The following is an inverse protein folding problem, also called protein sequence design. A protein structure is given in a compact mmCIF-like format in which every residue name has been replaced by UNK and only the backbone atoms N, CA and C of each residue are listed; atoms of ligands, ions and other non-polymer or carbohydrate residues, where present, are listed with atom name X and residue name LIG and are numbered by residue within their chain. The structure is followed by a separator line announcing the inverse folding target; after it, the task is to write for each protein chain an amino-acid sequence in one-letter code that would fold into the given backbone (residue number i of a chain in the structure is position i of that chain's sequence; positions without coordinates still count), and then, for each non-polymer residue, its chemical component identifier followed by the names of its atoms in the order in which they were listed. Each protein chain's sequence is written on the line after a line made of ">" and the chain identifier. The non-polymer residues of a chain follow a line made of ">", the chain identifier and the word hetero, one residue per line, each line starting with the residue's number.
data_IF_206543540184
#
_entry.id   IF_206543540184
#
_cell.length_a   1.000
_cell.length_b   1.000
_cell.length_c   1.000
_cell.angle_alpha   90.00
_cell.angle_beta   90.00
_cell.angle_gamma   90.00
#
_symmetry.space_group_name_H-M   'P 1'
#
loop_
_entity.id
_entity.type
_entity.pdbx_description
1 polymer ?
#
# COMPACT_ATOMS: atom_id res chain seq x y z
N UNK A 1 -0.88 29.80 -15.98
CA UNK A 1 -2.27 29.57 -14.79
C UNK A 1 -2.45 28.14 -16.09
N UNK A 2 -1.83 27.65 -17.50
CA UNK A 2 -2.44 26.24 -17.94
C UNK A 2 -1.56 25.24 -17.44
N UNK A 3 -0.19 25.23 -16.71
CA UNK A 3 0.85 24.57 -16.20
C UNK A 3 0.13 23.72 -15.38
N UNK A 4 -0.72 24.72 -14.37
CA UNK A 4 -1.10 24.31 -13.08
C UNK A 4 -2.57 23.31 -13.10
N UNK A 5 -3.45 23.66 -14.12
CA UNK A 5 -4.43 23.26 -14.58
C UNK A 5 -4.07 21.57 -15.31
N UNK A 6 -3.38 21.40 -15.95
CA UNK A 6 -2.28 20.25 -16.17
C UNK A 6 -1.82 19.40 -15.54
N UNK A 7 -1.24 19.71 -13.95
CA UNK A 7 -0.93 19.23 -12.74
C UNK A 7 -1.67 18.84 -12.18
N UNK A 8 -3.33 19.56 -12.33
CA UNK A 8 -4.55 19.10 -11.34
C UNK A 8 -5.17 17.94 -12.19
N UNK A 9 -5.07 18.11 -13.41
CA UNK A 9 -5.68 16.98 -14.17
C UNK A 9 -5.24 15.96 -13.68
N UNK A 10 -3.92 15.69 -14.07
CA UNK A 10 -3.09 14.82 -13.79
C UNK A 10 -3.53 14.00 -12.58
N UNK A 11 -3.03 14.55 -11.21
CA UNK A 11 -3.34 14.74 -10.05
C UNK A 11 -5.05 14.00 -9.72
N UNK A 12 -6.27 14.21 -10.43
CA UNK A 12 -7.08 14.25 -10.39
C UNK A 12 -7.54 12.48 -11.15
N UNK A 13 -6.28 12.18 -12.24
CA UNK A 13 -6.38 10.69 -12.74
C UNK A 13 -6.31 9.85 -12.18
N UNK A 14 -5.26 9.87 -10.83
CA UNK A 14 -5.41 8.87 -10.01
C UNK A 14 -6.15 9.58 -8.33
N UNK A 15 -7.02 10.13 -8.52
CA UNK A 15 -8.26 10.23 -7.18
C UNK A 15 -9.29 9.53 -7.88
N UNK A 16 -9.75 8.72 -9.10
CA UNK A 16 -10.10 7.80 -9.28
C UNK A 16 -9.96 6.13 -8.56
N UNK A 17 -8.67 6.27 -7.85
CA UNK A 17 -9.02 5.28 -6.48
C UNK A 17 -10.15 6.32 -5.49
N UNK A 18 -11.35 5.33 -5.66
CA UNK A 18 -12.31 5.59 -4.40
C UNK A 18 -11.51 5.32 -2.99
N UNK A 19 -11.80 6.37 -2.26
CA UNK A 19 -11.20 6.63 -0.92
C UNK A 19 -11.84 6.01 -0.08
N UNK A 20 -10.83 4.35 -0.13
CA UNK A 20 -11.44 3.07 0.97
C UNK A 20 -12.58 3.78 1.84
N UNK A 21 -13.75 3.50 2.20
CA UNK A 21 -14.89 3.24 2.97
C UNK A 21 -14.80 2.17 3.78
N UNK A 22 -15.56 2.07 4.98
CA UNK A 22 -16.00 1.08 5.55
C UNK A 22 -16.76 -0.37 4.85
N UNK A 23 -17.63 0.08 3.76
CA UNK A 23 -17.98 -0.74 2.87
C UNK A 23 -17.27 -1.38 1.77
N UNK A 24 -16.04 -0.72 1.44
CA UNK A 24 -15.29 -0.85 0.43
C UNK A 24 -14.27 -1.63 0.52
N UNK A 25 -13.91 -1.37 1.60
CA UNK A 25 -12.51 -2.50 2.52
C UNK A 25 -13.08 -3.49 2.75
N UNK A 26 -14.34 -3.97 3.19
CA UNK A 26 -14.67 -5.30 3.85
C UNK A 26 -14.38 -6.18 2.79
N UNK A 27 -15.67 -5.62 1.38
CA UNK A 27 -15.92 -6.08 0.11
C UNK A 27 -14.49 -6.67 -0.73
N UNK A 28 -13.70 -5.99 -0.76
CA UNK A 28 -12.24 -6.53 -1.61
C UNK A 28 -10.95 -6.36 -1.03
N UNK A 29 -10.62 -6.71 0.07
CA UNK A 29 -9.64 -6.67 0.74
C UNK A 29 -8.78 -7.17 -0.38
N UNK A 30 -7.63 -7.00 -0.26
CA UNK A 30 -6.24 -8.05 -1.19
C UNK A 30 -5.77 -8.41 -0.21
N UNK A 31 -5.85 -8.36 1.21
CA UNK A 31 -5.07 -9.56 1.93
C UNK A 31 -5.50 -11.16 1.45
N UNK A 32 -4.47 -11.96 1.47
CA UNK A 32 -4.58 -13.47 1.40
C UNK A 32 -4.91 -14.01 2.66
N UNK A 33 -5.97 -14.89 3.06
CA UNK A 33 -5.96 -15.77 4.00
C UNK A 33 -5.79 -16.80 3.46
N UNK A 34 -5.47 -17.87 4.28
CA UNK A 34 -5.21 -19.29 3.93
C UNK A 34 -6.44 -20.18 2.60
N UNK A 35 -7.69 -19.46 2.48
CA UNK A 35 -8.65 -20.22 1.56
C UNK A 35 -7.93 -19.52 0.43
N UNK A 36 -8.01 -18.31 0.38
CA UNK A 36 -7.32 -17.17 -0.86
C UNK A 36 -5.94 -17.62 -1.80
N UNK A 37 -5.12 -18.16 -0.91
CA UNK A 37 -3.98 -18.86 -1.31
C UNK A 37 -4.63 -20.20 -1.82
N UNK A 38 -4.84 -20.99 -0.96
CA UNK A 38 -5.72 -22.34 -1.66
C UNK A 38 -6.20 -21.88 -3.41
N UNK A 39 -7.29 -21.05 -3.45
CA UNK A 39 -7.81 -20.49 -4.66
C UNK A 39 -6.73 -19.87 -6.06
N UNK A 40 -5.97 -19.13 -5.09
CA UNK A 40 -4.87 -18.76 -6.40
C UNK A 40 -3.85 -19.99 -6.86
N UNK A 41 -3.50 -21.12 -5.84
CA UNK A 41 -2.88 -22.06 -6.29
C UNK A 41 -3.53 -23.11 -7.26
N UNK A 42 -4.87 -22.72 -7.59
CA UNK A 42 -5.50 -23.59 -8.56
C UNK A 42 -4.85 -23.73 -9.37
N UNK A 43 -5.03 -24.44 -10.58
CA UNK A 43 -4.75 -24.95 -12.33
C UNK A 43 -5.77 -23.47 -12.82
N UNK A 44 -6.99 -23.72 -12.70
CA UNK A 44 -7.99 -23.21 -13.32
C UNK A 44 -7.98 -21.59 -13.10
N UNK A 45 -6.59 -20.70 -12.64
CA UNK A 45 -6.66 -19.59 -12.20
C UNK A 45 -6.32 -18.82 -13.15
N UNK A 46 -6.03 -19.61 -14.45
CA UNK A 46 -5.63 -18.50 -16.12
C UNK A 46 -6.95 -18.41 -16.94
N UNK A 47 -8.27 -19.99 -16.64
CA UNK A 47 -8.98 -19.15 -17.33
C UNK A 47 -9.77 -18.27 -16.07
N UNK A 48 -10.29 -18.57 -15.04
CA UNK A 48 -10.91 -17.43 -14.75
C UNK A 48 -10.13 -15.63 -14.67
N UNK A 49 -8.61 -15.83 -14.34
CA UNK A 49 -8.34 -14.53 -15.09
C UNK A 49 -8.66 -14.22 -16.64
N UNK A 50 -9.04 -14.51 -17.06
CA UNK A 50 -9.40 -14.46 -18.69
C UNK A 50 -10.76 -13.79 -19.13
N UNK A 51 -11.94 -15.20 -17.77
CA UNK A 51 -13.14 -14.44 -17.94
C UNK A 51 -12.82 -13.36 -17.34
N UNK A 52 -12.37 -12.95 -16.02
CA UNK A 52 -12.63 -11.62 -15.47
C UNK A 52 -11.72 -10.42 -16.00
N UNK A 53 -10.70 -10.58 -17.20
CA UNK A 53 -10.47 -9.74 -18.01
C UNK A 53 -11.05 -8.89 -18.16
N UNK A 54 -12.37 -8.41 -18.16
CA UNK A 54 -13.10 -7.44 -18.53
C UNK A 54 -13.52 -6.42 -17.01
N UNK A 55 -13.31 -6.98 -16.16
CA UNK A 55 -14.02 -6.53 -14.64
C UNK A 55 -12.48 -5.83 -14.11
N UNK A 56 -11.26 -5.87 -14.95
CA UNK A 56 -9.71 -5.26 -14.42
C UNK A 56 -9.85 -4.28 -14.39
N UNK A 57 -9.35 -3.34 -13.41
CA UNK A 57 -9.29 -1.75 -13.41
C UNK A 57 -8.02 -1.65 -14.41
N UNK A 58 -6.99 -1.93 -14.42
CA UNK A 58 -5.27 -1.97 -14.99
C UNK A 58 -6.36 -1.79 -16.60
N UNK A 59 -6.92 -2.76 -17.25
CA UNK A 59 -7.46 -2.64 -18.79
C UNK A 59 -8.06 -1.63 -18.61
N UNK A 60 -9.31 -1.34 -17.98
CA UNK A 60 -9.73 -0.20 -18.15
C UNK A 60 -8.90 1.47 -18.27
N UNK A 61 -7.48 1.03 -17.66
CA UNK A 61 -7.36 2.37 -17.94
C UNK A 61 -5.88 2.98 -18.72
N UNK A 62 -5.89 1.10 -19.67
CA UNK A 62 -4.94 1.19 -20.79
C UNK A 62 -5.65 1.32 -21.84
N UNK A 63 -6.74 0.57 -21.70
CA UNK A 63 -8.25 0.93 -22.92
C UNK A 63 -8.29 1.80 -24.09
N UNK A 64 -8.42 3.35 -23.01
CA UNK A 64 -8.14 4.43 -24.22
C UNK A 64 -6.79 4.59 -25.11
N UNK A 65 -6.26 4.47 -24.43
CA UNK A 65 -4.33 4.73 -25.18
C UNK A 65 -4.44 3.37 -26.32
N UNK A 66 -5.28 1.96 -26.04
CA UNK A 66 -5.08 0.93 -27.03
C UNK A 66 -5.82 1.56 -27.75
N UNK A 67 -7.27 1.57 -27.75
CA UNK A 67 -8.17 2.53 -28.87
C UNK A 67 -7.79 3.62 -29.97
N UNK A 68 -7.20 4.39 -28.71
CA UNK A 68 -6.39 5.26 -29.74
C UNK A 68 -5.13 4.65 -30.80
N UNK A 69 -4.01 4.39 -30.48
CA UNK A 69 -3.37 3.09 -31.15
C UNK A 69 -3.84 2.64 -32.13
N UNK A 70 -4.50 1.69 -32.02
CA UNK A 70 -5.43 0.49 -32.74
C UNK A 70 -6.38 1.71 -33.98
N UNK A 71 -6.98 2.56 -33.82
CA UNK A 71 -7.64 3.48 -34.30
C UNK A 71 -6.71 4.59 -35.40
N UNK A 72 -5.71 4.90 -34.64
CA UNK A 72 -4.58 5.58 -35.45
C UNK A 72 -4.19 4.59 -36.77
N UNK A 73 -3.43 2.85 -35.94
CA UNK A 73 -3.63 2.28 -37.16
C UNK A 73 -4.48 1.99 -38.06
N UNK A 74 -5.82 1.67 -38.01
CA UNK A 74 -6.98 1.67 -38.71
C UNK A 74 -7.07 2.67 -39.75
N UNK A 75 -6.42 4.05 -39.17
CA UNK A 75 -6.60 5.31 -40.32
C UNK A 75 -5.37 5.33 -41.35
N UNK A 76 -4.21 5.10 -40.45
CA UNK A 76 -3.46 4.80 -41.67
C UNK A 76 -3.46 3.60 -42.75
N UNK A 77 -3.84 2.43 -42.18
CA UNK A 77 -4.39 1.34 -43.36
C UNK A 77 -5.43 2.08 -44.53
N UNK A 78 -6.27 2.77 -44.09
CA UNK A 78 -7.42 3.37 -44.86
C UNK A 78 -6.72 4.45 -45.67
N UNK A 79 -5.81 5.61 -45.08
CA UNK A 79 -5.76 6.96 -45.97
C UNK A 79 -4.15 7.08 -46.09
N UNK A 80 -3.32 6.28 -45.40
CA UNK A 80 -2.01 6.59 -45.79
C UNK A 80 -1.58 6.45 -46.99
N UNK A 81 -1.31 7.28 -47.86
CA UNK A 81 -0.27 6.60 -49.05
C UNK A 81 1.18 5.94 -49.21
N UNK A 82 1.05 5.31 -49.84
CA UNK A 82 2.65 3.98 -49.60
C UNK A 82 3.93 4.94 -49.89
N UNK A 83 3.93 5.95 -49.62
CA UNK A 83 4.84 6.74 -49.82
C UNK A 83 5.34 7.62 -47.95
N UNK A 84 4.25 7.36 -47.37
CA UNK A 84 4.31 7.47 -46.06
C UNK A 84 4.58 6.47 -44.91
N UNK A 85 5.79 5.63 -45.43
CA UNK A 85 6.24 4.16 -44.89
C UNK A 85 7.65 4.82 -44.22
N UNK A 86 7.77 4.02 -42.87
CA UNK A 86 8.92 3.47 -42.24
C UNK A 86 9.64 2.47 -42.11
N UNK A 87 10.88 2.62 -42.37
CA UNK A 87 11.72 1.56 -42.27
C UNK A 87 11.54 0.52 -40.56
N UNK A 88 11.75 -0.73 -40.68
CA UNK A 88 11.48 -1.64 -39.68
C UNK A 88 12.61 -1.55 -38.38
N UNK A 89 13.66 -1.08 -39.28
CA UNK A 89 14.57 -1.34 -38.55
C UNK A 89 15.23 -0.50 -37.12
N UNK A 90 14.77 0.83 -37.69
CA UNK A 90 15.18 1.47 -35.94
C UNK A 90 13.89 0.75 -35.10
N UNK A 91 12.77 0.58 -35.38
CA UNK A 91 12.13 -0.10 -33.93
C UNK A 91 12.56 -1.35 -33.81
N UNK A 92 12.70 -2.10 -34.25
CA UNK A 92 13.94 -3.41 -33.98
C UNK A 92 14.66 -3.08 -32.68
N UNK A 93 15.56 -1.99 -33.39
CA UNK A 93 16.72 -1.78 -32.89
C UNK A 93 16.72 -1.23 -31.53
N UNK A 94 15.73 -0.61 -31.45
CA UNK A 94 14.75 0.12 -30.05
C UNK A 94 13.78 -0.64 -29.44
N UNK A 95 13.59 -1.66 -29.98
CA UNK A 95 13.13 -2.63 -29.08
C UNK A 95 13.13 -3.32 -27.83
N UNK A 96 14.67 -3.46 -27.84
CA UNK A 96 15.46 -3.77 -26.58
C UNK A 96 15.54 -2.71 -25.62
N UNK A 97 16.03 -1.29 -26.29
CA UNK A 97 15.73 -0.27 -25.24
C UNK A 97 14.32 0.15 -24.68
N UNK A 98 13.07 -0.32 -24.91
CA UNK A 98 11.83 0.09 -25.33
C UNK A 98 11.34 -0.85 -23.69
N UNK A 99 12.12 -2.25 -23.66
CA UNK A 99 11.85 -3.06 -22.77
C UNK A 99 12.45 -3.07 -21.67
N UNK A 100 13.70 -2.57 -21.64
CA UNK A 100 14.59 -2.34 -20.33
C UNK A 100 14.16 -1.17 -19.95
N UNK A 101 13.60 -0.13 -20.52
CA UNK A 101 13.45 0.78 -19.73
C UNK A 101 11.84 0.71 -18.97
N UNK A 102 11.18 -0.21 -19.51
CA UNK A 102 9.71 -0.92 -18.82
C UNK A 102 10.20 -1.47 -17.48
N UNK A 103 10.98 -2.56 -18.01
CA UNK A 103 11.85 -3.02 -16.68
C UNK A 103 12.35 -2.40 -15.85
N UNK A 104 13.29 -1.78 -16.12
CA UNK A 104 13.87 -0.64 -14.79
C UNK A 104 12.97 0.31 -14.00
N UNK A 105 11.63 0.25 -14.51
CA UNK A 105 10.81 1.18 -14.10
C UNK A 105 10.18 0.14 -13.24
N UNK A 106 9.17 -0.97 -13.78
CA UNK A 106 8.85 -2.05 -13.04
C UNK A 106 9.59 -2.22 -11.80
N UNK A 107 10.55 -2.51 -11.75
CA UNK A 107 11.66 -3.41 -11.06
C UNK A 107 11.71 -2.24 -9.50
N UNK A 108 11.79 -0.55 -9.73
CA UNK A 108 12.07 0.03 -9.27
C UNK A 108 10.09 0.22 -8.16
N UNK A 109 9.78 0.23 -8.97
CA UNK A 109 7.81 0.47 -8.48
C UNK A 109 7.68 -0.81 -7.38
N UNK A 110 8.40 -1.82 -7.81
CA UNK A 110 8.72 -2.92 -7.06
C UNK A 110 9.04 -3.12 -5.75
N UNK A 111 10.27 -2.50 -5.73
CA UNK A 111 11.17 -2.29 -4.85
C UNK A 111 10.67 -1.56 -3.80
N UNK A 112 10.12 -0.09 -3.99
CA UNK A 112 9.40 0.84 -3.37
C UNK A 112 8.35 0.12 -3.03
N UNK A 113 7.23 -0.74 -3.17
CA UNK A 113 6.06 -1.42 -2.35
C UNK A 113 6.52 -2.49 -1.72
N UNK A 114 7.34 -3.38 -2.09
CA UNK A 114 8.49 -4.28 -1.05
C UNK A 114 8.82 -3.51 0.35
N UNK A 115 9.28 -2.44 -0.04
CA UNK A 115 9.94 -1.50 1.18
C UNK A 115 8.57 -1.07 2.11
N UNK A 116 7.53 -0.51 2.05
CA UNK A 116 6.50 -0.07 2.31
C UNK A 116 6.02 -1.35 3.30
N UNK A 117 5.56 -2.74 2.43
CA UNK A 117 5.53 -3.65 2.76
C UNK A 117 6.08 -4.54 4.32
N UNK A 118 7.54 -4.28 4.19
CA UNK A 118 8.50 -4.94 5.06
C UNK A 118 8.56 -3.72 6.61
N UNK A 119 8.13 -2.18 6.30
CA UNK A 119 7.70 -1.26 6.80
C UNK A 119 6.91 -1.58 8.11
N UNK A 120 5.60 -2.01 7.20
CA UNK A 120 4.66 -1.99 7.99
C UNK A 120 4.42 -3.74 8.68
N UNK A 121 5.76 -4.33 8.42
CA UNK A 121 5.58 -5.76 9.03
C UNK A 121 6.69 -5.42 10.36
N UNK A 122 7.24 -4.43 10.43
CA UNK A 122 7.88 -3.81 11.53
C UNK A 122 6.82 -3.27 12.58
N UNK A 123 6.15 -2.62 11.97
CA UNK A 123 4.76 -1.71 12.97
C UNK A 123 4.15 -2.64 13.30
N UNK A 124 3.82 -3.84 12.89
CA UNK A 124 2.87 -5.30 13.22
C UNK A 124 3.71 -5.79 14.64
N UNK A 125 5.40 -6.00 14.25
CA UNK A 125 5.66 -6.49 15.66
C UNK A 125 6.53 -5.79 16.79
N UNK A 126 6.51 -3.90 16.38
CA UNK A 126 6.60 -3.47 17.42
C UNK A 126 5.08 -2.87 17.84
N UNK A 127 4.49 -2.96 17.79
CA UNK A 127 2.82 -2.70 18.15
C UNK A 127 2.56 -4.22 19.34
N UNK A 128 3.30 -4.85 18.84
CA UNK A 128 3.16 -6.56 19.67
C UNK A 128 3.68 -6.34 20.77
N UNK A 129 5.17 -6.47 20.63
CA UNK A 129 6.07 -6.06 21.68
C UNK A 129 5.94 -5.13 22.57
N UNK A 130 5.29 -3.80 22.51
CA UNK A 130 5.01 -2.82 23.20
C UNK A 130 3.57 -3.31 23.56
N UNK A 131 2.49 -3.64 23.20
CA UNK A 131 1.38 -4.22 24.20
C UNK A 131 1.57 -5.52 25.12
N UNK A 132 2.72 -6.67 24.32
CA UNK A 132 3.38 -7.26 25.30
C UNK A 132 3.81 -6.92 26.84
N UNK A 133 4.90 -6.15 26.38
CA UNK A 133 5.62 -5.32 27.64
C UNK A 133 4.76 -4.59 28.26
N UNK A 134 3.83 -3.70 28.10
CA UNK A 134 2.57 -2.60 28.42
C UNK A 134 2.06 -3.35 29.60
N UNK A 135 1.37 -4.71 28.94
CA UNK A 135 0.70 -5.63 29.32
C UNK A 135 1.60 -6.19 31.04
N UNK A 136 2.41 -7.03 30.76
CA UNK A 136 3.58 -7.32 31.78
C UNK A 136 4.06 -6.10 32.98
N UNK A 137 4.21 -5.11 32.30
CA UNK A 137 4.44 -3.50 33.01
C UNK A 137 3.59 -3.13 33.68
N UNK A 138 2.06 -3.45 33.58
CA UNK A 138 0.96 -2.20 34.25
C UNK A 138 -0.35 -3.41 34.77
N UNK A 139 -0.45 -4.73 33.98
CA UNK A 139 -1.74 -5.33 34.39
C UNK A 139 -1.69 -5.72 35.89
N UNK A 140 -0.85 -5.59 36.59
CA UNK A 140 -1.24 -5.86 37.89
C UNK A 140 -1.01 -4.78 39.10
N UNK A 141 -0.36 -3.48 38.33
CA UNK A 141 -0.01 -2.14 39.09
C UNK A 141 -1.30 -1.12 38.72
N UNK A 142 -1.56 -1.13 37.45
CA UNK A 142 -2.38 -0.46 37.10
C UNK A 142 -3.32 -0.63 35.87
N UNK A 143 -4.35 -1.41 36.18
CA UNK A 143 -5.24 -2.43 35.04
C UNK A 143 -5.75 -0.80 34.01
N UNK A 144 -6.07 0.17 34.58
CA UNK A 144 -6.64 1.19 34.07
C UNK A 144 -5.34 1.93 32.73
N UNK A 145 -4.19 2.02 33.61
CA UNK A 145 -3.49 2.84 32.39
C UNK A 145 -3.09 1.59 31.55
N UNK A 146 -2.73 0.53 32.26
CA UNK A 146 -2.82 -0.62 30.81
C UNK A 146 -3.79 -0.70 29.78
N UNK A 147 -5.04 -0.67 30.18
CA UNK A 147 -6.06 -0.98 29.13
C UNK A 147 -6.08 0.46 27.79
N UNK A 148 -5.74 1.83 28.40
CA UNK A 148 -5.53 2.74 27.94
C UNK A 148 -4.62 2.79 26.74
N UNK A 149 -3.56 2.28 27.59
CA UNK A 149 -2.02 2.10 26.11
C UNK A 149 -2.66 1.15 25.40
N UNK A 150 -3.09 0.16 25.69
CA UNK A 150 -3.30 -0.88 24.66
C UNK A 150 -4.60 -0.33 23.70
N UNK A 151 -5.49 0.47 24.11
CA UNK A 151 -6.81 1.00 23.03
C UNK A 151 -5.76 1.99 22.50
N UNK A 152 -4.93 2.96 22.78
CA UNK A 152 -3.94 4.00 22.19
C UNK A 152 -3.30 3.27 21.12
N UNK A 153 -2.47 2.26 21.70
CA UNK A 153 -1.58 0.93 20.09
C UNK A 153 -2.52 0.80 19.15
N UNK A 154 -3.76 -0.03 19.48
CA UNK A 154 -4.79 0.28 18.33
C UNK A 154 -5.07 1.44 17.80
N UNK A 155 -5.68 2.23 18.43
CA UNK A 155 -5.81 3.61 17.82
C UNK A 155 -4.74 4.30 16.80
N UNK A 156 -3.70 4.08 17.09
CA UNK A 156 -2.39 4.44 16.33
C UNK A 156 -1.80 3.84 14.80
N UNK A 157 -2.23 2.75 15.05
CA UNK A 157 -2.36 1.70 13.72
C UNK A 157 -3.63 2.13 12.71
N UNK A 158 -4.62 2.45 13.42
CA UNK A 158 -5.23 2.72 12.48
C UNK A 158 -5.32 4.00 11.82
N UNK A 159 -4.75 5.23 13.32
CA UNK A 159 -4.45 6.64 12.35
C UNK A 159 -3.48 6.31 11.47
N UNK A 160 -2.73 5.69 11.57
CA UNK A 160 -1.08 5.47 10.25
C UNK A 160 -1.67 4.64 9.20
N UNK A 161 -2.53 4.25 9.48
CA UNK A 161 -3.19 3.30 7.82
C UNK A 161 -4.03 4.25 7.56
N UNK A 162 -5.02 5.21 8.37
CA UNK A 162 -5.81 6.55 7.47
C UNK A 162 -4.71 6.96 6.88
N UNK A 163 -3.80 7.46 7.25
CA UNK A 163 -3.09 8.66 7.20
C UNK A 163 -2.03 8.43 5.86
N UNK A 164 -1.70 7.28 6.04
CA UNK A 164 -0.81 6.57 4.30
C UNK A 164 -1.72 6.50 3.34
N UNK A 165 -3.50 5.96 3.66
CA UNK A 165 -3.88 6.16 2.89
C UNK A 165 -4.64 7.15 2.14
N UNK A 166 -4.61 8.19 3.21
CA UNK A 166 -5.18 9.31 2.67
C UNK A 166 -6.99 9.75 2.85
N UNK A 167 -7.55 8.85 3.85
CA UNK A 167 -8.61 8.56 4.29
C UNK A 167 -9.64 9.38 4.94
N UNK A 168 -10.31 9.89 4.61
CA UNK A 168 -11.19 11.21 5.02
C UNK A 168 -11.19 10.79 6.91
N UNK A 169 -11.42 12.47 7.56
CA UNK A 169 -10.99 12.78 8.46
C UNK A 169 -12.57 12.34 9.20
N UNK A 170 -13.42 12.19 8.47
CA UNK A 170 -14.74 11.51 8.93
C UNK A 170 -14.63 9.61 9.28
N UNK A 171 -14.19 9.02 8.47
CA UNK A 171 -13.98 7.67 8.70
C UNK A 171 -12.76 7.77 9.86
N UNK A 172 -11.67 8.36 9.81
CA UNK A 172 -11.12 8.04 11.11
C UNK A 172 -11.68 8.55 12.69
N UNK A 173 -12.53 9.66 12.49
CA UNK A 173 -12.93 9.95 14.02
C UNK A 173 -14.00 8.88 14.11
N UNK A 174 -14.73 8.12 13.26
CA UNK A 174 -15.72 6.86 13.20
C UNK A 174 -14.88 5.65 13.78
N UNK A 175 -14.03 5.82 13.45
CA UNK A 175 -12.70 4.54 13.96
C UNK A 175 -12.49 4.73 15.53
N UNK A 176 -12.19 5.80 15.72
CA UNK A 176 -11.76 6.33 17.32
C UNK A 176 -12.26 6.67 17.71
N UNK A 177 -13.85 7.42 17.87
CA UNK A 177 -14.77 7.36 18.48
C UNK A 177 -15.27 5.60 19.37
N UNK A 178 -14.25 4.48 18.60
CA UNK A 178 -15.01 3.35 19.31
C UNK A 178 -14.36 2.42 19.82
N UNK A 179 -12.63 3.49 19.74
CA UNK A 179 -11.90 3.07 20.94
C UNK A 179 -11.11 3.68 21.19
N UNK A 180 -11.35 4.72 21.41
CA UNK A 180 -10.61 5.31 23.23
C UNK A 180 -11.06 6.80 23.26
N UNK A 181 -10.85 7.38 24.49
CA UNK A 181 -12.11 8.23 24.51
C UNK A 181 -12.00 9.57 24.12
N UNK A 182 -13.61 10.10 24.31
CA UNK A 182 -13.83 11.64 22.92
C UNK A 182 -12.62 12.65 23.19
N UNK A 183 -12.05 12.76 24.40
CA UNK A 183 -10.63 13.72 24.80
C UNK A 183 -9.66 13.33 24.10
N UNK A 184 -9.40 12.31 23.74
CA UNK A 184 -8.29 11.55 22.62
C UNK A 184 -8.44 11.67 21.37
N UNK A 185 -9.47 11.41 21.49
CA UNK A 185 -10.44 11.59 19.91
C UNK A 185 -10.03 12.97 19.60
N UNK A 186 -10.52 14.06 20.18
CA UNK A 186 -10.87 15.29 20.01
C UNK A 186 -8.74 15.70 19.74
N UNK A 187 -8.45 15.48 21.01
CA UNK A 187 -6.62 15.39 21.16
C UNK A 187 -5.93 15.33 19.78
N UNK A 188 -6.46 14.10 18.93
CA UNK A 188 -5.25 13.31 17.91
C UNK A 188 -6.04 13.93 16.54
N UNK A 189 -7.59 14.23 16.59
CA UNK A 189 -8.08 14.88 15.45
C UNK A 189 -8.13 16.35 15.15
N UNK A 190 -7.56 17.11 16.41
CA UNK A 190 -6.76 18.37 16.14
C UNK A 190 -5.60 18.50 15.69
N UNK A 191 -4.81 17.53 15.65
CA UNK A 191 -3.24 17.53 15.17
C UNK A 191 -2.88 17.67 13.76
N UNK A 192 -2.32 18.98 13.38
CA UNK A 192 -1.88 18.91 12.05
C UNK A 192 -1.00 17.67 11.07
N UNK A 193 -0.63 16.32 12.69
CA UNK A 193 0.08 15.56 12.33
C UNK A 193 -0.69 14.28 13.56
N UNK A 194 -1.22 13.73 12.77
CA UNK A 194 -1.99 12.72 13.83
C UNK A 194 -1.74 11.56 14.59
N UNK A 195 -0.63 10.12 13.26
CA UNK A 195 0.10 9.43 13.85
C UNK A 195 0.85 9.98 14.74
N UNK A 196 1.61 11.01 15.06
CA UNK A 196 2.37 11.87 15.82
C UNK A 196 1.83 11.89 17.12
N UNK A 197 0.63 12.68 16.96
CA UNK A 197 -0.37 12.86 18.09
C UNK A 197 -0.60 11.40 18.78
N UNK A 198 -0.72 10.67 18.15
CA UNK A 198 -1.47 9.24 19.18
C UNK A 198 -0.25 8.67 19.86
N UNK A 199 1.11 8.87 18.87
CA UNK A 199 2.60 8.31 19.66
C UNK A 199 2.73 9.33 20.90
N UNK A 200 2.31 10.50 20.96
CA UNK A 200 2.68 11.47 22.25
C UNK A 200 1.80 11.05 23.29
N UNK A 201 0.41 10.29 22.65
CA UNK A 201 -0.51 10.23 23.92
C UNK A 201 0.29 8.91 23.96
N UNK A 202 0.31 8.02 23.70
CA UNK A 202 0.91 6.67 24.22
C UNK A 202 1.98 6.79 25.10
N UNK A 203 3.48 7.80 24.79
CA UNK A 203 4.25 8.64 25.70
C UNK A 203 3.83 9.00 26.85
N UNK A 204 2.20 9.66 26.73
CA UNK A 204 2.22 9.98 28.17
C UNK A 204 1.76 8.76 28.94
N UNK A 205 0.67 7.96 28.54
CA UNK A 205 0.92 6.61 29.58
C UNK A 205 1.91 6.10 30.24
N UNK A 206 2.98 5.84 29.09
CA UNK A 206 4.23 5.31 30.13
C UNK A 206 4.83 6.31 31.00
N UNK A 207 4.97 7.57 30.62
CA UNK A 207 5.26 8.34 31.91
C UNK A 207 4.49 8.61 33.26
N UNK A 208 3.19 8.82 32.71
CA UNK A 208 2.15 8.37 34.27
C UNK A 208 2.79 7.22 34.83
N UNK A 209 2.47 6.37 34.26
CA UNK A 209 2.84 5.21 35.20
C UNK A 209 3.98 5.07 35.79
N UNK A 210 5.31 5.59 35.34
CA UNK A 210 6.96 5.54 36.02
C UNK A 210 6.78 6.80 36.62
N UNK A 211 5.81 8.10 37.00
CA UNK A 211 5.87 9.17 37.64
C UNK A 211 5.16 8.51 38.94
N UNK A 212 4.13 7.68 38.65
CA UNK A 212 3.36 6.71 39.93
C UNK A 212 4.43 5.92 40.45
N UNK A 213 4.94 5.55 40.16
CA UNK A 213 6.03 4.16 40.35
C UNK A 213 5.44 2.71 40.04
N UNK A 214 4.42 2.85 39.21
CA UNK A 214 4.01 1.77 38.96
C UNK A 214 5.16 0.59 37.77
N UNK A 215 5.82 1.35 36.79
CA UNK A 215 6.84 1.01 36.59
C UNK A 215 8.35 1.41 36.42
N UNK A 216 9.49 0.71 36.64
CA UNK A 216 11.00 0.99 37.04
C UNK A 216 11.33 1.68 35.88
N UNK A 217 12.38 2.17 35.90
CA UNK A 217 12.90 3.16 34.89
C UNK A 217 13.92 2.24 33.54
N UNK A 218 13.98 0.96 34.04
CA UNK A 218 14.81 0.06 33.17
C UNK A 218 13.33 -0.44 31.71
N UNK A 219 12.24 -0.58 32.74
CA UNK A 219 10.87 -0.80 31.84
C UNK A 219 10.64 0.67 31.06
N UNK A 220 10.56 1.45 31.73
CA UNK A 220 9.95 2.52 30.90
C UNK A 220 10.99 3.36 29.62
N UNK A 221 12.63 2.51 29.68
CA UNK A 221 13.42 2.91 28.84
C UNK A 221 12.72 1.76 27.68
N UNK A 222 12.80 0.28 28.09
CA UNK A 222 12.30 -0.46 27.17
C UNK A 222 11.76 -0.16 26.15
N UNK A 223 9.78 0.20 26.62
CA UNK A 223 8.92 0.93 26.10
C UNK A 223 9.15 2.23 25.52
N UNK A 224 9.64 3.24 25.94
CA UNK A 224 10.01 4.14 24.76
C UNK A 224 11.12 3.36 23.68
N UNK A 225 11.87 2.63 23.72
CA UNK A 225 12.56 2.17 22.62
C UNK A 225 11.57 1.57 21.67
N UNK A 226 10.77 0.81 22.09
CA UNK A 226 9.35 0.42 21.17
C UNK A 226 8.59 1.84 20.65
N UNK A 227 8.31 2.93 21.08
CA UNK A 227 7.83 3.65 20.31
C UNK A 227 8.70 4.44 19.51
N UNK A 228 9.88 5.06 19.81
CA UNK A 228 10.92 5.32 19.02
C UNK A 228 11.07 4.67 17.86
N UNK A 229 10.59 3.14 17.86
CA UNK A 229 10.93 1.84 16.82
C UNK A 229 9.37 2.26 15.74
N UNK A 230 8.51 2.67 16.25
CA UNK A 230 7.24 3.09 15.71
C UNK A 230 7.38 4.29 15.16
N UNK A 231 8.50 5.38 15.55
CA UNK A 231 8.26 6.53 14.91
C UNK A 231 9.40 6.43 13.82
N UNK A 232 10.60 5.82 13.60
CA UNK A 232 11.39 5.24 12.81
C UNK A 232 10.11 4.79 11.92
N UNK A 233 9.45 3.32 12.42
CA UNK A 233 8.75 2.41 10.90
C UNK A 233 7.54 3.85 10.06
N UNK A 234 6.82 4.42 11.09
CA UNK A 234 5.75 5.70 10.20
C UNK A 234 6.99 6.72 9.42
N UNK A 235 8.32 7.57 9.81
CA UNK A 235 8.97 8.44 8.86
C UNK A 235 9.28 7.59 7.80
N UNK A 236 9.80 6.15 8.24
CA UNK A 236 10.30 5.61 6.77
C UNK A 236 8.95 5.59 5.71
N UNK A 237 7.87 5.23 6.31
CA UNK A 237 6.62 4.92 5.15
C UNK A 237 6.45 6.44 4.89
N UNK A 238 6.43 7.85 5.62
CA UNK A 238 6.08 8.84 5.32
C UNK A 238 7.48 9.52 3.90
N UNK A 239 8.22 8.98 4.35
CA UNK A 239 9.65 9.14 2.97
C UNK A 239 9.03 8.45 1.76
N UNK A 240 8.41 7.42 1.74
CA UNK A 240 7.93 6.63 0.54
C UNK A 240 6.81 7.53 -0.02
N UNK A 241 5.44 7.65 1.16
CA UNK A 241 4.78 8.16 0.25
C UNK A 241 4.77 9.58 -0.31
N UNK A 242 5.66 10.94 0.12
CA UNK A 242 6.04 12.09 -0.22
C UNK A 242 7.30 11.88 -1.47
N UNK A 243 7.65 11.33 -1.46
CA UNK A 243 9.25 10.76 -2.04
C UNK A 243 8.94 10.07 -3.52
N UNK A 244 8.24 10.10 -4.50
CA UNK A 244 7.77 9.36 -5.97
C UNK A 244 9.22 9.39 -6.64
N UNK A 245 9.21 8.13 -7.49
CA UNK A 245 10.28 8.14 -8.11
C UNK A 245 10.32 9.62 -9.10
N UNK A 246 11.85 9.77 -9.35
CA UNK A 246 12.46 10.43 -10.33
C UNK A 246 11.31 10.86 -10.83
N UNK A 247 10.58 12.16 -11.29
CA UNK A 247 9.72 12.33 -12.71
C UNK A 247 10.22 12.39 -13.62
N UNK A 248 11.61 12.99 -14.35
CA UNK A 248 11.93 12.85 -15.15
C UNK A 248 12.40 11.41 -15.88
N UNK A 249 12.40 10.22 -15.22
CA UNK A 249 12.29 8.82 -15.13
C UNK A 249 11.16 8.44 -15.93
N UNK A 250 10.19 8.43 -15.24
CA UNK A 250 8.89 8.29 -15.58
C UNK A 250 8.38 9.19 -16.68
N UNK A 251 8.67 10.39 -16.54
CA UNK A 251 8.19 10.85 -18.41
C UNK A 251 9.31 10.60 -19.22
N UNK A 252 10.27 10.55 -19.55
CA UNK A 252 10.95 10.24 -20.46
C UNK A 252 10.91 8.73 -20.83
N UNK A 253 10.65 7.39 -19.84
CA UNK A 253 10.05 6.12 -20.46
C UNK A 253 8.46 6.54 -21.10
N UNK A 254 7.31 7.03 -20.51
CA UNK A 254 6.20 7.07 -21.11
C UNK A 254 6.41 8.16 -22.29
N UNK A 255 7.07 9.06 -23.04
CA UNK A 255 7.21 9.93 -23.61
C UNK A 255 8.00 8.64 -24.83
N UNK A 256 8.85 8.11 -24.48
CA UNK A 256 9.37 6.95 -25.19
C UNK A 256 8.69 5.80 -25.65
N UNK A 257 7.95 5.36 -24.73
CA UNK A 257 6.81 4.31 -25.18
C UNK A 257 5.59 4.71 -26.25
N UNK A 258 5.25 6.16 -25.94
CA UNK A 258 4.33 6.72 -26.79
C UNK A 258 4.89 7.15 -28.21
N UNK A 259 6.09 7.49 -28.28
CA UNK A 259 6.50 7.90 -29.80
C UNK A 259 7.36 6.55 -30.54
N UNK A 260 7.34 5.56 -29.85
CA UNK A 260 7.88 4.18 -30.37
C UNK A 260 6.36 3.12 -30.82
N UNK A 261 5.35 3.68 -30.04
CA UNK A 261 3.80 2.97 -29.94
C UNK A 261 3.57 3.43 -31.76
N UNK A 262 3.21 5.06 -31.44
CA UNK A 262 2.61 5.69 -32.76
C UNK A 262 3.46 5.57 -33.96
N UNK A 263 4.79 5.39 -34.05
CA UNK A 263 5.58 5.20 -35.02
C UNK A 263 5.41 3.88 -35.23
N UNK A 264 5.43 3.03 -35.14
CA UNK A 264 5.16 1.50 -35.33
C UNK A 264 4.26 1.11 -36.68
N UNK A 265 3.15 1.63 -36.39
CA UNK A 265 2.30 1.32 -37.30
C UNK A 265 2.78 1.57 -38.90
N UNK A 266 3.16 3.12 -38.81
CA UNK A 266 3.97 3.26 -40.03
C UNK A 266 4.96 2.37 -40.94
N UNK A 267 5.38 1.46 -39.88
CA UNK A 267 6.90 0.75 -40.47
C UNK A 267 5.54 -0.96 -40.90
N UNK A 268 4.52 -1.09 -39.95
CA UNK A 268 4.04 -2.91 -39.77
C UNK A 268 3.02 -2.57 -41.44
N UNK A 269 1.86 -1.49 -41.13
CA UNK A 269 1.34 -1.75 -42.13
C UNK A 269 1.44 -1.49 -43.88
N UNK A 270 2.36 -1.24 -44.43
CA UNK A 270 3.14 -1.75 -45.62
C UNK A 270 3.62 -3.06 -45.88
N UNK A 271 3.61 -3.69 -44.81
CA UNK A 271 4.45 -5.25 -44.74
C UNK A 271 3.17 -6.18 -44.14
N UNK A 272 2.22 -5.86 -43.44
CA UNK A 272 0.69 -6.58 -43.32
C UNK A 272 -0.50 -6.19 -43.50
N UNK A 273 -0.45 -5.18 -44.09
CA UNK A 273 -1.82 -4.27 -44.55
C UNK A 273 -3.20 -4.25 -43.60
N UNK A 274 -4.18 -4.63 -43.13
CA UNK A 274 -4.81 -4.71 -42.27
C UNK A 274 -4.91 -5.75 -41.30
N UNK A 275 -3.93 -6.89 -41.37
CA UNK A 275 -3.28 -7.55 -39.71
C UNK A 275 -2.72 -6.52 -39.22
N UNK A 276 -2.52 -5.41 -39.51
CA UNK A 276 -0.96 -4.62 -38.57
C UNK A 276 -2.22 -4.39 -37.30
N UNK A 277 -3.67 -3.58 -37.60
CA UNK A 277 -4.87 -3.24 -36.82
C UNK A 277 -5.33 -4.11 -35.58
N UNK A 278 -5.15 -5.71 -35.42
CA UNK A 278 -5.30 -6.11 -34.24
C UNK A 278 -4.13 -6.70 -34.05
N UNK A 279 -2.75 -7.31 -34.72
CA UNK A 279 -1.59 -6.90 -33.93
C UNK A 279 -0.64 -5.38 -32.90
N UNK A 280 -1.28 -4.49 -33.73
CA UNK A 280 -1.07 -2.96 -33.12
C UNK A 280 -2.22 -3.08 -31.28
N UNK A 281 -3.35 -3.58 -31.62
CA UNK A 281 -4.10 -3.60 -30.25
C UNK A 281 -3.36 -4.63 -29.40
N UNK A 282 -2.64 -5.93 -29.50
CA UNK A 282 -1.98 -6.39 -28.95
C UNK A 282 -0.58 -5.75 -28.63
N UNK A 283 0.12 -5.41 -29.01
CA UNK A 283 1.37 -4.99 -28.72
C UNK A 283 1.17 -3.99 -27.91
N UNK A 284 0.46 -2.98 -28.18
CA UNK A 284 0.17 -1.71 -27.08
C UNK A 284 -0.84 -2.19 -25.93
N UNK A 285 -1.54 -2.79 -25.96
CA UNK A 285 -2.18 -3.78 -24.47
C UNK A 285 -1.02 -4.30 -23.90
N UNK A 286 0.48 -5.29 -24.51
CA UNK A 286 0.85 -5.11 -23.61
C UNK A 286 2.22 -4.54 -23.22
N UNK A 287 2.46 -4.11 -23.37
CA UNK A 287 3.46 -2.64 -23.49
C UNK A 287 2.54 -1.85 -22.73
N UNK A 288 1.72 -1.02 -22.76
CA UNK A 288 1.27 -0.05 -21.90
C UNK A 288 0.77 -1.07 -20.50
N UNK A 289 0.32 -2.24 -20.51
CA UNK A 289 -0.34 -2.50 -19.63
C UNK A 289 0.69 -2.73 -18.20
N UNK A 290 1.92 -2.97 -18.89
CA UNK A 290 3.34 -2.95 -17.95
C UNK A 290 3.82 -1.89 -17.24
N UNK A 291 3.48 -0.77 -18.53
CA UNK A 291 4.21 1.02 -17.65
C UNK A 291 2.75 0.96 -16.38
N UNK A 292 1.61 0.46 -16.74
CA UNK A 292 0.38 0.91 -15.78
C UNK A 292 0.56 0.28 -14.06
N UNK A 293 1.09 -1.37 -14.25
CA UNK A 293 1.34 -1.84 -13.70
C UNK A 293 2.20 -1.35 -12.79
N UNK A 294 3.64 -0.55 -13.79
CA UNK A 294 4.68 0.21 -12.72
C UNK A 294 3.93 1.03 -11.73
N UNK A 295 2.99 2.09 -12.50
CA UNK A 295 2.28 3.30 -11.95
C UNK A 295 1.63 2.80 -10.35
N UNK A 296 0.95 1.40 -10.49
CA UNK A 296 0.34 1.04 -9.59
C UNK A 296 1.29 0.35 -8.63
N UNK A 297 2.21 -0.05 -8.66
CA UNK A 297 3.14 -0.39 -7.90
C UNK A 297 3.68 0.59 -6.66
N UNK A 298 3.65 1.89 -7.83
CA UNK A 298 4.65 3.18 -7.33
C UNK A 298 4.06 3.65 -6.03
N UNK A 299 2.59 3.14 -6.26
CA UNK A 299 1.40 3.99 -5.48
C UNK A 299 1.20 3.04 -3.98
N UNK A 300 2.43 2.57 -3.34
CA UNK A 300 1.54 1.02 -2.17
C UNK A 300 1.40 1.27 -1.32
N UNK A 301 0.79 2.24 -0.46
CA UNK A 301 -0.29 2.33 0.85
C UNK A 301 -1.43 2.07 0.31
N UNK A 302 -1.68 2.57 -1.13
CA UNK A 302 -3.24 2.48 -1.40
C UNK A 302 -3.18 0.82 -2.07
N UNK A 303 -2.59 0.12 -2.08
CA UNK A 303 -2.50 -1.10 -2.75
C UNK A 303 -2.22 -2.13 -1.62
N UNK A 304 -1.87 -1.73 -0.50
CA UNK A 304 -1.64 -2.35 0.50
C UNK A 304 -3.00 -2.49 1.25
N UNK A 305 -3.26 -3.80 1.96
CA UNK A 305 -4.42 -4.06 2.68
C UNK A 305 -3.72 -3.66 4.51
N UNK A 306 -4.07 -1.98 4.49
CA UNK A 306 -3.41 -1.61 6.01
C UNK A 306 -4.89 -1.66 6.62
N UNK A 307 -5.94 -1.59 6.22
CA UNK A 307 -6.61 -1.32 7.58
C UNK A 307 -7.12 -3.67 7.82
N UNK A 308 -7.00 -4.15 7.42
CA UNK A 308 -6.92 -5.25 7.62
C UNK A 308 -5.89 -6.02 8.03
N UNK A 309 -4.52 -5.09 8.39
CA UNK A 309 -3.34 -5.60 8.79
C UNK A 309 -3.43 -4.89 10.05
N UNK A 310 -4.58 -3.93 10.34
CA UNK A 310 -4.25 -3.22 11.59
C UNK A 310 -4.90 -3.85 12.25
N UNK A 311 -6.14 -4.10 11.76
CA UNK A 311 -7.37 -5.35 12.41
C UNK A 311 -6.87 -6.77 12.81
N UNK A 312 -5.50 -6.86 11.94
CA UNK A 312 -5.11 -8.02 12.62
C UNK A 312 -4.14 -7.69 14.05
N UNK A 313 -3.18 -6.68 14.08
CA UNK A 313 -2.56 -5.90 15.41
C UNK A 313 -3.70 -5.92 16.16
N UNK A 314 -4.52 -5.19 16.02
CA UNK A 314 -6.02 -4.91 16.73
C UNK A 314 -6.24 -6.46 18.01
N UNK A 315 -6.44 -7.50 16.65
CA UNK A 315 -6.81 -9.01 17.36
C UNK A 315 -5.94 -9.61 18.16
N UNK A 316 -4.64 -9.06 17.70
CA UNK A 316 -3.21 -9.59 18.64
C UNK A 316 -3.03 -8.87 19.68
N UNK A 317 -3.55 -7.73 20.35
CA UNK A 317 -3.41 -6.81 21.49
C UNK A 317 -4.69 -7.18 22.72
N UNK A 318 -6.06 -7.16 21.49
CA UNK A 318 -7.02 -7.94 22.90
C UNK A 318 -7.10 -9.41 22.81
N UNK A 319 -6.06 -10.24 22.02
CA UNK A 319 -5.86 -11.35 22.32
C UNK A 319 -4.96 -11.63 23.72
N UNK A 320 -3.88 -10.82 23.35
CA UNK A 320 -3.02 -10.99 24.54
C UNK A 320 -3.05 -10.60 26.16
N UNK A 321 -4.49 -9.16 25.79
CA UNK A 321 -4.65 -8.40 27.01
C UNK A 321 -5.57 -9.91 27.65
N UNK A 322 -6.25 -10.77 26.87
CA UNK A 322 -7.50 -11.68 27.60
C UNK A 322 -6.77 -12.84 28.36
N UNK A 323 -5.70 -13.20 26.98
CA UNK A 323 -4.51 -14.38 27.41
C UNK A 323 -3.95 -13.84 28.24
N UNK A 324 -3.46 -13.21 29.32
CA UNK A 324 -2.40 -13.09 29.89
C UNK A 324 -3.02 -13.42 31.70
N UNK A 325 -4.34 -12.86 31.79
CA UNK A 325 -4.79 -13.38 33.05
C UNK A 325 -4.77 -14.89 33.30
N UNK A 326 -5.04 -15.97 32.28
CA UNK A 326 -4.74 -17.25 32.32
C UNK A 326 -3.32 -17.46 32.29
N UNK A 327 -3.12 -17.15 31.78
CA UNK A 327 -1.30 -17.50 31.61
C UNK A 327 -0.56 -17.12 33.05
N UNK A 328 -0.71 -15.84 33.43
CA UNK A 328 -0.45 -15.61 34.24
C UNK A 328 -0.87 -16.62 35.43
N UNK A 329 -1.66 -17.02 35.91
CA UNK A 329 -1.96 -17.87 36.41
C UNK A 329 -1.45 -19.53 36.64
N UNK A 330 -1.86 -20.04 35.52
CA UNK A 330 -0.67 -21.19 34.91
C UNK A 330 0.45 -21.06 35.49
N UNK A 331 1.52 -20.03 34.84
CA UNK A 331 2.39 -19.59 35.50
C UNK A 331 2.58 -19.52 37.21
N UNK A 332 2.09 -19.49 37.83
CA UNK A 332 2.03 -19.38 39.24
C UNK A 332 1.86 -20.57 39.83
N UNK A 333 0.96 -21.32 39.07
CA UNK A 333 0.31 -22.62 39.72
C UNK A 333 1.20 -23.78 39.04
N UNK A 334 1.79 -23.64 37.53
CA UNK A 334 3.02 -24.50 37.59
C UNK A 334 3.88 -25.34 38.25
N UNK A 335 4.10 -26.16 38.83
CA UNK A 335 5.12 -26.56 39.75
C UNK A 335 6.31 -26.76 39.03
N UNK A 336 7.41 -26.54 39.26
CA UNK A 336 8.94 -25.83 39.12
C UNK A 336 9.13 -27.57 38.67
N UNK A 337 9.09 -27.99 37.15
CA UNK A 337 9.91 -28.83 36.66
C UNK A 337 10.89 -29.60 37.37
N UNK A 338 11.33 -30.02 38.61
CA UNK A 338 11.94 -30.83 39.17
C UNK A 338 12.88 -31.56 38.22
N UNK A 339 13.28 -31.27 37.04
CA UNK A 339 13.98 -32.39 36.60
C UNK A 339 15.07 -31.54 35.46
N UNK A 340 16.92 -32.11 35.98
CA UNK A 340 17.54 -31.56 34.94
C UNK A 340 17.60 -31.48 33.78
N UNK A 341 18.08 -30.42 32.83
CA UNK A 341 18.14 -30.37 31.49
C UNK A 341 18.66 -31.63 30.89
#
# INVERSE_FOLDING_TARGET
>A
AAPAAARRAVARMGDDLVVPTAANTAAHSPAFFQPDWARHREHLRFVRHFATWGSSKILRFVLPTVLFLTAETAAIHAWAPATMSLPLTPFTLTSFAMAMLLVFRTNTSYARWWEARILWGGTVNACRSLARETICGLYKTSPTLCQRGLRLITAYVHVLAAHLQGLSDSYLRGVLEQKIEPAEVDAIMASGHKPGAALCAMSHVIRKAQERGEIDNITHLYLAERLHNLTDTMGACERILRTPMPLSVTRHTSRFMMLWLSGLPFALVPQLGAVAIPVMAVVSLLIVSIDEIGVNLEEPFRRLPLIDIANVIEASVNGYNRETADMALVMEQAPAKTGAW
#
